data_IF_396717173545
#
_entry.id   IF_396717173545
#
_cell.length_a   1.000
_cell.length_b   1.000
_cell.length_c   1.000
_cell.angle_alpha   90.00
_cell.angle_beta   90.00
_cell.angle_gamma   90.00
#
_symmetry.space_group_name_H-M   'P 1'
#
loop_
_entity.id
_entity.type
_entity.pdbx_description
1 polymer ?
2 non-polymer ?
3 non-polymer ?
4 non-polymer ?
5 water ?
#
# COMPACT_ATOMS: atom_id res chain seq x y z
N UNK A 24 -16.20 -22.08 1.84
CA UNK A 24 -17.31 -21.14 2.07
C UNK A 24 -17.45 -20.86 3.56
N UNK A 25 -16.64 -21.55 4.36
CA UNK A 25 -16.68 -21.34 5.80
C UNK A 25 -16.28 -19.91 6.11
N UNK A 26 -15.05 -19.56 5.75
CA UNK A 26 -14.52 -18.22 6.01
C UNK A 26 -15.41 -17.12 5.39
N UNK A 27 -15.88 -17.37 4.16
CA UNK A 27 -16.76 -16.42 3.48
C UNK A 27 -18.04 -16.13 4.25
N UNK A 28 -18.61 -17.19 4.82
CA UNK A 28 -19.86 -17.11 5.57
C UNK A 28 -19.82 -16.11 6.72
N UNK A 29 -18.83 -16.30 7.60
CA UNK A 29 -18.74 -15.51 8.81
C UNK A 29 -18.12 -14.15 8.56
N UNK A 30 -17.47 -13.96 7.41
CA UNK A 30 -17.05 -12.62 7.02
C UNK A 30 -18.25 -11.88 6.45
N UNK A 31 -19.05 -12.57 5.66
CA UNK A 31 -20.25 -11.95 5.09
C UNK A 31 -21.23 -11.62 6.20
N UNK A 32 -21.33 -12.52 7.17
CA UNK A 32 -22.25 -12.37 8.29
C UNK A 32 -21.85 -11.25 9.26
N UNK A 33 -20.55 -10.98 9.36
CA UNK A 33 -20.02 -10.03 10.36
C UNK A 33 -20.53 -8.59 10.21
N UNK A 34 -20.48 -7.84 11.32
CA UNK A 34 -20.79 -6.42 11.29
C UNK A 34 -19.46 -5.69 11.26
N UNK A 35 -19.40 -4.56 10.57
CA UNK A 35 -18.13 -3.90 10.30
C UNK A 35 -17.95 -2.62 11.10
N UNK A 36 -17.08 -2.67 12.14
CA UNK A 36 -16.87 -1.56 13.07
C UNK A 36 -16.40 -0.32 12.33
N UNK A 37 -16.51 0.85 12.94
CA UNK A 37 -16.15 2.08 12.25
C UNK A 37 -14.64 2.20 12.03
N UNK A 38 -14.27 3.22 11.26
CA UNK A 38 -12.88 3.48 10.94
C UNK A 38 -12.14 3.86 12.21
N UNK A 39 -12.83 4.61 13.07
CA UNK A 39 -12.24 5.08 14.33
C UNK A 39 -11.98 3.91 15.27
N UNK A 40 -12.93 2.99 15.38
CA UNK A 40 -12.80 1.82 16.22
C UNK A 40 -11.66 0.91 15.75
N UNK A 41 -11.33 1.01 14.46
CA UNK A 41 -10.36 0.12 13.84
C UNK A 41 -8.98 0.74 13.74
N UNK A 42 -8.91 2.06 13.96
CA UNK A 42 -7.67 2.81 13.94
C UNK A 42 -7.02 2.86 12.56
N UNK A 43 -7.80 2.54 11.53
CA UNK A 43 -7.24 2.51 10.20
C UNK A 43 -7.01 3.91 9.60
N UNK A 44 -7.19 4.96 10.41
CA UNK A 44 -6.90 6.35 10.00
C UNK A 44 -5.55 6.85 10.55
N UNK A 45 -4.95 6.04 11.43
CA UNK A 45 -3.66 6.40 12.03
C UNK A 45 -2.49 5.98 11.18
N UNK A 46 -1.59 6.91 10.89
CA UNK A 46 -0.35 6.56 10.25
C UNK A 46 0.47 5.53 11.05
N UNK A 47 0.25 5.47 12.36
CA UNK A 47 1.02 4.57 13.23
C UNK A 47 0.34 3.21 13.42
N UNK A 48 -0.76 3.00 12.71
CA UNK A 48 -1.46 1.72 12.67
C UNK A 48 -0.56 0.49 12.59
N UNK A 49 -0.97 -0.58 13.26
CA UNK A 49 -0.30 -1.88 13.16
C UNK A 49 -1.30 -3.03 13.14
N UNK A 50 -0.87 -4.17 12.62
CA UNK A 50 -1.78 -5.30 12.44
C UNK A 50 -1.36 -6.55 13.21
N UNK A 51 -0.28 -6.44 13.99
CA UNK A 51 0.29 -7.62 14.66
C UNK A 51 -0.73 -8.40 15.48
N UNK A 52 -1.72 -7.69 16.02
CA UNK A 52 -2.68 -8.27 16.95
C UNK A 52 -4.03 -8.58 16.29
N UNK A 53 -4.10 -8.40 14.98
CA UNK A 53 -5.33 -8.62 14.24
C UNK A 53 -5.36 -10.02 13.66
N UNK A 54 -6.53 -10.67 13.75
CA UNK A 54 -6.75 -11.98 13.12
C UNK A 54 -6.96 -11.70 11.65
N UNK A 55 -6.89 -12.74 10.82
CA UNK A 55 -7.16 -12.56 9.40
C UNK A 55 -8.53 -11.97 9.18
N UNK A 56 -9.53 -12.52 9.84
CA UNK A 56 -10.89 -12.03 9.74
C UNK A 56 -10.95 -10.54 10.03
N UNK A 57 -10.24 -10.11 11.06
CA UNK A 57 -10.21 -8.70 11.42
C UNK A 57 -9.57 -7.82 10.34
N UNK A 58 -8.59 -8.37 9.63
CA UNK A 58 -7.96 -7.57 8.59
C UNK A 58 -8.95 -7.46 7.43
N UNK A 59 -9.70 -8.53 7.20
CA UNK A 59 -10.72 -8.56 6.16
C UNK A 59 -11.79 -7.50 6.42
N UNK A 60 -12.19 -7.37 7.68
CA UNK A 60 -13.12 -6.33 8.09
C UNK A 60 -12.58 -4.93 7.90
N UNK A 61 -11.31 -4.72 8.28
CA UNK A 61 -10.65 -3.42 8.10
C UNK A 61 -10.63 -3.02 6.63
N UNK A 62 -10.34 -3.99 5.77
CA UNK A 62 -10.35 -3.74 4.35
C UNK A 62 -11.76 -3.39 3.84
N UNK A 63 -12.78 -4.05 4.36
CA UNK A 63 -14.15 -3.66 3.99
C UNK A 63 -14.38 -2.21 4.39
N UNK A 64 -14.07 -1.89 5.65
CA UNK A 64 -14.24 -0.53 6.12
C UNK A 64 -13.55 0.50 5.22
N UNK A 65 -12.37 0.15 4.68
CA UNK A 65 -11.64 1.05 3.77
C UNK A 65 -12.42 1.37 2.50
N UNK A 66 -12.88 0.34 1.82
CA UNK A 66 -13.71 0.53 0.62
C UNK A 66 -14.94 1.37 0.95
N UNK A 67 -15.48 1.19 2.13
CA UNK A 67 -16.74 1.83 2.49
C UNK A 67 -16.59 3.33 2.73
N UNK A 68 -15.54 3.72 3.45
CA UNK A 68 -15.37 5.12 3.81
C UNK A 68 -14.74 5.98 2.73
N UNK A 69 -14.22 5.32 1.70
CA UNK A 69 -13.75 6.04 0.52
C UNK A 69 -14.91 6.15 -0.50
N UNK A 70 -16.09 5.72 -0.07
CA UNK A 70 -17.33 5.78 -0.86
C UNK A 70 -17.31 4.88 -2.07
N UNK A 71 -16.54 3.80 -1.98
CA UNK A 71 -16.37 2.90 -3.12
C UNK A 71 -17.51 1.92 -3.28
N UNK A 72 -18.12 1.54 -2.17
CA UNK A 72 -19.24 0.61 -2.25
C UNK A 72 -20.47 1.33 -2.79
N UNK A 73 -20.70 2.52 -2.26
CA UNK A 73 -21.73 3.43 -2.75
C UNK A 73 -21.62 3.69 -4.25
N UNK A 74 -20.62 4.49 -4.63
CA UNK A 74 -20.53 5.00 -6.00
C UNK A 74 -20.44 3.96 -7.12
N UNK A 75 -20.10 2.72 -6.78
CA UNK A 75 -19.84 1.70 -7.80
C UNK A 75 -20.64 0.44 -7.54
N UNK A 76 -21.61 0.55 -6.65
CA UNK A 76 -22.63 -0.48 -6.47
C UNK A 76 -22.07 -1.88 -6.24
N UNK A 77 -21.14 -1.99 -5.30
CA UNK A 77 -20.55 -3.29 -5.02
C UNK A 77 -21.50 -4.06 -4.13
N UNK A 78 -21.67 -5.34 -4.44
CA UNK A 78 -22.46 -6.22 -3.61
C UNK A 78 -21.57 -6.81 -2.52
N UNK A 79 -22.12 -6.88 -1.32
CA UNK A 79 -21.37 -7.24 -0.11
C UNK A 79 -20.68 -8.58 -0.25
N UNK A 80 -21.40 -9.60 -0.70
CA UNK A 80 -20.82 -10.93 -0.78
C UNK A 80 -19.71 -10.98 -1.83
N UNK A 81 -19.78 -10.09 -2.83
CA UNK A 81 -18.77 -10.05 -3.88
C UNK A 81 -17.48 -9.38 -3.37
N UNK A 82 -17.62 -8.22 -2.72
CA UNK A 82 -16.47 -7.57 -2.09
C UNK A 82 -15.81 -8.47 -1.05
N UNK A 83 -16.62 -9.10 -0.19
CA UNK A 83 -16.10 -10.04 0.79
C UNK A 83 -15.33 -11.17 0.13
N UNK A 84 -15.92 -11.74 -0.92
CA UNK A 84 -15.29 -12.88 -1.59
C UNK A 84 -14.00 -12.44 -2.30
N UNK A 85 -14.03 -11.23 -2.85
CA UNK A 85 -12.87 -10.66 -3.50
C UNK A 85 -11.69 -10.48 -2.54
N UNK A 86 -11.99 -9.99 -1.34
CA UNK A 86 -10.98 -9.80 -0.32
C UNK A 86 -10.39 -11.14 0.13
N UNK A 87 -11.25 -12.10 0.42
CA UNK A 87 -10.77 -13.44 0.76
C UNK A 87 -9.94 -14.06 -0.37
N UNK A 88 -10.29 -13.73 -1.61
CA UNK A 88 -9.51 -14.16 -2.74
C UNK A 88 -8.13 -13.52 -2.76
N UNK A 89 -8.07 -12.20 -2.53
CA UNK A 89 -6.78 -11.53 -2.53
C UNK A 89 -5.93 -12.12 -1.41
N UNK A 90 -6.53 -12.27 -0.23
CA UNK A 90 -5.81 -12.83 0.91
C UNK A 90 -5.22 -14.21 0.59
N UNK A 91 -6.03 -15.07 -0.02
CA UNK A 91 -5.61 -16.44 -0.33
C UNK A 91 -4.44 -16.49 -1.31
N UNK A 92 -4.37 -15.52 -2.21
CA UNK A 92 -3.33 -15.58 -3.24
C UNK A 92 -2.04 -14.91 -2.81
N UNK A 93 -1.86 -14.73 -1.50
CA UNK A 93 -0.56 -14.37 -0.93
C UNK A 93 -0.09 -15.61 -0.18
N UNK A 94 1.23 -15.79 -0.09
CA UNK A 94 1.76 -16.99 0.56
C UNK A 94 2.16 -16.72 2.01
N UNK A 95 1.68 -17.56 2.93
CA UNK A 95 2.02 -17.49 4.34
C UNK A 95 3.50 -17.78 4.55
N UNK A 96 4.01 -18.71 3.74
CA UNK A 96 5.38 -19.18 3.86
C UNK A 96 6.46 -18.11 3.60
N UNK A 97 6.04 -16.91 3.19
CA UNK A 97 6.96 -15.80 2.94
C UNK A 97 6.88 -14.80 4.10
N UNK A 98 8.03 -14.50 4.69
CA UNK A 98 8.09 -13.75 5.94
C UNK A 98 7.52 -12.32 5.86
N UNK A 99 7.83 -11.60 4.79
CA UNK A 99 7.38 -10.22 4.72
C UNK A 99 6.37 -9.98 3.61
N UNK A 100 6.76 -10.33 2.39
CA UNK A 100 5.89 -10.15 1.23
C UNK A 100 4.68 -11.10 1.23
N UNK A 101 3.71 -10.79 2.09
CA UNK A 101 2.52 -11.61 2.24
C UNK A 101 1.28 -10.72 2.45
N UNK A 102 0.15 -11.34 2.80
CA UNK A 102 -1.10 -10.59 2.94
C UNK A 102 -1.02 -9.40 3.90
N UNK A 103 -0.33 -9.59 5.03
CA UNK A 103 -0.19 -8.52 6.00
C UNK A 103 0.50 -7.28 5.42
N UNK A 104 1.52 -7.49 4.61
CA UNK A 104 2.22 -6.37 3.98
C UNK A 104 1.32 -5.68 2.95
N UNK A 105 0.53 -6.50 2.25
CA UNK A 105 -0.44 -5.98 1.28
C UNK A 105 -1.46 -5.21 2.06
N UNK A 106 -1.96 -5.83 3.11
CA UNK A 106 -2.93 -5.20 4.01
C UNK A 106 -2.45 -3.84 4.52
N UNK A 107 -1.19 -3.77 4.97
CA UNK A 107 -0.65 -2.53 5.50
C UNK A 107 -0.45 -1.45 4.46
N UNK A 108 -0.05 -1.83 3.26
CA UNK A 108 0.06 -0.85 2.17
C UNK A 108 -1.30 -0.20 1.90
N UNK A 109 -2.35 -1.03 1.85
CA UNK A 109 -3.69 -0.50 1.65
C UNK A 109 -4.13 0.40 2.80
N UNK A 110 -3.84 0.00 4.04
CA UNK A 110 -4.16 0.87 5.17
C UNK A 110 -3.44 2.22 5.08
N UNK A 111 -2.14 2.19 4.77
CA UNK A 111 -1.41 3.45 4.58
C UNK A 111 -1.98 4.32 3.45
N UNK A 112 -2.40 3.69 2.35
CA UNK A 112 -3.09 4.43 1.29
C UNK A 112 -4.31 5.12 1.89
N UNK A 113 -5.05 4.39 2.71
CA UNK A 113 -6.28 4.91 3.28
C UNK A 113 -5.99 6.09 4.20
N UNK A 114 -4.96 5.95 5.05
CA UNK A 114 -4.63 7.02 5.97
C UNK A 114 -4.15 8.25 5.22
N UNK A 115 -3.38 8.04 4.14
CA UNK A 115 -2.88 9.14 3.34
C UNK A 115 -4.04 9.85 2.65
N UNK A 116 -5.09 9.10 2.35
CA UNK A 116 -6.23 9.68 1.64
C UNK A 116 -7.10 10.49 2.59
N UNK A 117 -7.31 9.96 3.80
CA UNK A 117 -8.13 10.60 4.83
C UNK A 117 -7.32 11.56 5.71
N UNK A 118 -6.58 11.00 6.68
CA UNK A 118 -5.72 11.81 7.54
C UNK A 118 -4.73 12.68 6.75
N UNK A 119 -4.16 12.13 5.68
CA UNK A 119 -3.24 12.88 4.83
C UNK A 119 -3.91 13.82 3.84
N UNK A 120 -5.24 13.79 3.81
CA UNK A 120 -6.05 14.71 3.01
C UNK A 120 -5.74 14.70 1.50
N UNK A 121 -5.45 13.51 0.98
CA UNK A 121 -5.13 13.35 -0.45
C UNK A 121 -6.37 12.97 -1.28
N UNK A 122 -7.38 12.44 -0.60
CA UNK A 122 -8.68 12.14 -1.21
C UNK A 122 -9.20 13.28 -2.09
N UNK A 123 -8.99 14.51 -1.63
CA UNK A 123 -9.49 15.71 -2.30
C UNK A 123 -8.81 15.99 -3.64
N UNK A 124 -7.58 15.52 -3.81
CA UNK A 124 -6.82 15.81 -5.02
C UNK A 124 -7.03 14.80 -6.14
N UNK A 125 -7.80 13.74 -5.86
CA UNK A 125 -7.90 12.62 -6.79
C UNK A 125 -9.35 12.32 -7.18
N UNK A 126 -9.57 11.74 -8.36
CA UNK A 126 -10.93 11.32 -8.71
C UNK A 126 -11.31 10.05 -7.97
N UNK A 127 -12.60 9.76 -7.96
CA UNK A 127 -13.13 8.50 -7.45
C UNK A 127 -12.49 7.27 -8.10
N UNK A 128 -12.36 7.30 -9.43
CA UNK A 128 -11.84 6.15 -10.15
C UNK A 128 -10.38 5.91 -9.80
N UNK A 129 -9.63 6.99 -9.62
CA UNK A 129 -8.24 6.88 -9.19
C UNK A 129 -8.15 6.24 -7.81
N UNK A 130 -8.97 6.73 -6.89
CA UNK A 130 -8.99 6.21 -5.52
C UNK A 130 -9.30 4.72 -5.51
N UNK A 131 -10.33 4.33 -6.28
CA UNK A 131 -10.71 2.94 -6.44
C UNK A 131 -9.53 2.11 -6.92
N UNK A 132 -8.78 2.67 -7.85
CA UNK A 132 -7.66 1.96 -8.46
C UNK A 132 -6.48 1.87 -7.52
N UNK A 133 -6.24 2.91 -6.72
CA UNK A 133 -5.11 2.91 -5.80
C UNK A 133 -5.33 1.89 -4.69
N UNK A 134 -6.57 1.79 -4.22
CA UNK A 134 -6.90 0.88 -3.14
C UNK A 134 -6.72 -0.57 -3.59
N UNK A 135 -7.23 -0.86 -4.78
CA UNK A 135 -7.16 -2.21 -5.31
C UNK A 135 -5.70 -2.52 -5.58
N UNK A 136 -4.98 -1.55 -6.13
CA UNK A 136 -3.57 -1.70 -6.46
C UNK A 136 -2.74 -1.99 -5.21
N UNK A 137 -2.93 -1.19 -4.17
CA UNK A 137 -2.24 -1.42 -2.90
C UNK A 137 -2.48 -2.83 -2.36
N UNK A 138 -3.71 -3.31 -2.43
CA UNK A 138 -4.03 -4.64 -1.92
C UNK A 138 -3.45 -5.76 -2.78
N UNK A 139 -3.32 -5.50 -4.08
CA UNK A 139 -2.95 -6.55 -5.02
C UNK A 139 -1.47 -6.55 -5.45
N UNK A 140 -0.75 -5.48 -5.15
CA UNK A 140 0.54 -5.16 -5.80
C UNK A 140 1.68 -6.15 -5.58
N UNK A 141 1.50 -7.10 -4.66
CA UNK A 141 2.51 -8.12 -4.42
C UNK A 141 1.92 -9.52 -4.47
N UNK A 142 0.75 -9.65 -5.10
CA UNK A 142 0.04 -10.93 -5.18
C UNK A 142 0.93 -12.07 -5.64
N UNK A 143 0.90 -13.19 -4.91
CA UNK A 143 1.65 -14.40 -5.24
C UNK A 143 3.19 -14.23 -5.20
N UNK A 144 3.67 -13.23 -4.46
CA UNK A 144 5.10 -13.10 -4.18
C UNK A 144 5.64 -14.38 -3.51
N UNK A 145 6.82 -14.84 -3.92
CA UNK A 145 7.35 -16.08 -3.37
C UNK A 145 8.57 -15.82 -2.50
N UNK A 146 8.95 -14.56 -2.37
CA UNK A 146 10.07 -14.14 -1.56
C UNK A 146 11.14 -13.51 -2.41
N UNK A 147 11.76 -12.44 -1.90
CA UNK A 147 12.82 -11.71 -2.61
C UNK A 147 13.93 -12.62 -3.19
N UNK A 148 14.18 -13.75 -2.53
CA UNK A 148 15.17 -14.73 -2.99
C UNK A 148 14.64 -15.87 -3.87
N UNK A 149 13.55 -15.66 -4.60
CA UNK A 149 13.07 -16.63 -5.59
C UNK A 149 12.94 -16.04 -6.99
N UNK A 166 10.42 -4.80 -14.79
CA UNK A 166 9.31 -4.89 -13.86
C UNK A 166 8.61 -6.22 -14.02
N UNK A 167 9.40 -7.25 -14.25
CA UNK A 167 8.87 -8.60 -14.46
C UNK A 167 7.91 -9.06 -13.38
N UNK A 168 8.37 -9.00 -12.14
CA UNK A 168 7.56 -9.41 -10.99
C UNK A 168 6.22 -8.68 -10.94
N UNK A 169 6.28 -7.38 -11.11
CA UNK A 169 5.11 -6.53 -11.04
C UNK A 169 4.08 -6.89 -12.13
N UNK A 170 4.54 -7.28 -13.32
CA UNK A 170 3.61 -7.72 -14.34
C UNK A 170 2.88 -8.97 -13.88
N UNK A 171 3.61 -9.89 -13.27
CA UNK A 171 2.98 -11.06 -12.70
C UNK A 171 1.99 -10.73 -11.56
N UNK A 172 2.28 -9.69 -10.78
CA UNK A 172 1.37 -9.29 -9.71
C UNK A 172 0.06 -8.75 -10.27
N UNK A 173 0.17 -7.88 -11.27
CA UNK A 173 -1.01 -7.34 -11.93
C UNK A 173 -1.82 -8.46 -12.59
N UNK A 174 -1.13 -9.43 -13.14
CA UNK A 174 -1.81 -10.59 -13.72
C UNK A 174 -2.67 -11.29 -12.69
N UNK A 175 -2.09 -11.65 -11.56
CA UNK A 175 -2.86 -12.20 -10.45
C UNK A 175 -4.05 -11.31 -10.11
N UNK A 176 -3.81 -10.00 -10.04
CA UNK A 176 -4.87 -9.03 -9.74
C UNK A 176 -6.02 -9.11 -10.73
N UNK A 177 -5.71 -9.12 -12.02
CA UNK A 177 -6.72 -9.20 -13.07
C UNK A 177 -7.51 -10.50 -12.98
N UNK A 178 -6.79 -11.62 -12.91
CA UNK A 178 -7.44 -12.92 -12.83
C UNK A 178 -8.48 -12.94 -11.71
N UNK A 179 -8.12 -12.39 -10.56
CA UNK A 179 -9.04 -12.31 -9.44
C UNK A 179 -10.22 -11.38 -9.73
N UNK A 180 -9.92 -10.18 -10.23
CA UNK A 180 -10.96 -9.23 -10.59
C UNK A 180 -11.99 -9.81 -11.60
N UNK A 181 -11.59 -10.81 -12.37
CA UNK A 181 -12.47 -11.40 -13.36
C UNK A 181 -13.07 -12.74 -12.96
N UNK A 182 -12.67 -13.23 -11.79
CA UNK A 182 -13.22 -14.46 -11.25
C UNK A 182 -14.69 -14.32 -10.89
N UNK A 183 -15.49 -15.34 -11.23
CA UNK A 183 -16.93 -15.40 -10.95
C UNK A 183 -17.15 -15.20 -9.47
N UNK A 184 -18.10 -14.33 -9.13
CA UNK A 184 -18.39 -14.07 -7.74
C UNK A 184 -17.54 -12.98 -7.15
N UNK A 185 -16.44 -12.65 -7.82
CA UNK A 185 -15.47 -11.73 -7.26
C UNK A 185 -15.41 -10.40 -7.96
N UNK A 186 -16.27 -10.19 -8.95
CA UNK A 186 -16.18 -9.00 -9.79
C UNK A 186 -16.59 -7.65 -9.19
N UNK A 187 -15.72 -7.07 -8.36
CA UNK A 187 -16.06 -5.84 -7.64
C UNK A 187 -16.11 -4.59 -8.52
N UNK A 188 -15.80 -4.75 -9.80
CA UNK A 188 -15.88 -3.62 -10.73
C UNK A 188 -17.07 -3.71 -11.71
N UNK A 189 -17.91 -4.74 -11.54
CA UNK A 189 -19.03 -4.97 -12.47
C UNK A 189 -19.94 -3.74 -12.62
N UNK A 190 -20.04 -2.95 -11.56
CA UNK A 190 -20.88 -1.76 -11.57
C UNK A 190 -20.36 -0.61 -12.39
N UNK A 191 -19.08 -0.68 -12.78
CA UNK A 191 -18.48 0.36 -13.61
C UNK A 191 -18.90 0.17 -15.07
N UNK A 192 -19.09 1.28 -15.79
CA UNK A 192 -19.29 1.23 -17.25
C UNK A 192 -18.00 0.73 -17.93
N UNK A 193 -18.11 0.37 -19.21
CA UNK A 193 -16.93 -0.13 -19.93
C UNK A 193 -15.80 0.92 -19.99
N UNK A 194 -16.16 2.19 -20.11
CA UNK A 194 -15.19 3.27 -20.14
C UNK A 194 -14.51 3.47 -18.79
N UNK A 195 -15.31 3.56 -17.74
CA UNK A 195 -14.80 3.61 -16.37
C UNK A 195 -13.89 2.43 -16.12
N UNK A 196 -14.32 1.26 -16.58
CA UNK A 196 -13.61 0.02 -16.31
C UNK A 196 -12.22 0.03 -16.94
N UNK A 197 -12.16 0.40 -18.21
CA UNK A 197 -10.88 0.48 -18.92
C UNK A 197 -9.95 1.48 -18.26
N UNK A 198 -10.48 2.64 -17.90
CA UNK A 198 -9.68 3.67 -17.23
C UNK A 198 -9.17 3.18 -15.88
N UNK A 199 -10.03 2.56 -15.09
CA UNK A 199 -9.63 2.00 -13.81
C UNK A 199 -8.58 0.89 -13.96
N UNK A 200 -8.77 0.02 -14.92
CA UNK A 200 -7.86 -1.09 -15.13
C UNK A 200 -6.47 -0.59 -15.53
N UNK A 201 -6.40 0.40 -16.40
CA UNK A 201 -5.12 0.98 -16.79
C UNK A 201 -4.40 1.65 -15.60
N UNK A 202 -5.13 2.41 -14.81
CA UNK A 202 -4.56 2.99 -13.60
C UNK A 202 -4.08 1.94 -12.59
N UNK A 203 -4.88 0.90 -12.34
CA UNK A 203 -4.44 -0.20 -11.47
C UNK A 203 -3.10 -0.78 -11.92
N UNK A 204 -2.95 -0.94 -13.22
CA UNK A 204 -1.74 -1.54 -13.77
C UNK A 204 -0.50 -0.65 -13.56
N UNK A 205 -0.60 0.64 -13.88
CA UNK A 205 0.48 1.60 -13.68
C UNK A 205 0.86 1.68 -12.21
N UNK A 206 -0.13 1.61 -11.34
CA UNK A 206 0.11 1.66 -9.91
C UNK A 206 0.90 0.46 -9.40
N UNK A 207 0.54 -0.73 -9.86
CA UNK A 207 1.24 -1.95 -9.45
C UNK A 207 2.65 -1.98 -10.08
N UNK A 208 2.73 -1.51 -11.31
CA UNK A 208 4.00 -1.45 -12.01
C UNK A 208 4.92 -0.48 -11.28
N UNK A 209 4.35 0.61 -10.79
CA UNK A 209 5.11 1.63 -10.10
C UNK A 209 5.82 1.14 -8.84
N UNK A 210 5.37 0.02 -8.26
CA UNK A 210 5.97 -0.53 -7.05
C UNK A 210 7.30 -1.28 -7.33
N UNK A 211 7.72 -1.29 -8.59
CA UNK A 211 9.07 -1.72 -8.91
C UNK A 211 9.98 -0.60 -8.45
N UNK A 212 10.84 -0.88 -7.48
CA UNK A 212 11.75 0.14 -6.97
C UNK A 212 12.61 0.71 -8.09
N UNK A 213 12.93 -0.11 -9.08
CA UNK A 213 13.67 0.35 -10.26
C UNK A 213 12.91 1.49 -10.96
N UNK A 214 11.63 1.26 -11.21
CA UNK A 214 10.78 2.30 -11.81
C UNK A 214 10.78 3.55 -10.95
N UNK A 215 10.71 3.37 -9.63
CA UNK A 215 10.66 4.52 -8.72
C UNK A 215 11.91 5.41 -8.83
N UNK A 216 13.07 4.77 -8.89
CA UNK A 216 14.34 5.49 -8.96
C UNK A 216 14.50 6.24 -10.29
N UNK A 217 14.02 5.61 -11.36
CA UNK A 217 14.07 6.18 -12.68
C UNK A 217 13.19 7.41 -12.80
N UNK A 218 12.05 7.40 -12.11
CA UNK A 218 11.05 8.44 -12.33
C UNK A 218 11.00 9.53 -11.27
N UNK A 219 11.61 9.27 -10.11
CA UNK A 219 11.49 10.20 -9.00
C UNK A 219 12.21 11.50 -9.30
N UNK A 220 13.26 11.41 -10.11
CA UNK A 220 14.02 12.56 -10.56
C UNK A 220 13.13 13.68 -11.05
N UNK A 221 12.25 13.36 -11.98
CA UNK A 221 11.32 14.35 -12.52
C UNK A 221 10.39 14.89 -11.45
N UNK A 222 10.00 14.03 -10.50
CA UNK A 222 9.06 14.41 -9.44
C UNK A 222 9.68 15.42 -8.48
N UNK A 223 10.86 15.10 -7.96
CA UNK A 223 11.58 16.00 -7.06
C UNK A 223 11.93 17.30 -7.78
N UNK A 224 12.32 17.17 -9.05
CA UNK A 224 12.66 18.34 -9.87
C UNK A 224 11.49 19.29 -10.03
N UNK A 225 10.31 18.74 -10.27
CA UNK A 225 9.10 19.55 -10.39
C UNK A 225 8.78 20.29 -9.10
N UNK A 226 8.71 19.56 -7.98
CA UNK A 226 8.37 20.15 -6.69
C UNK A 226 9.35 21.25 -6.33
N UNK A 227 10.61 21.00 -6.67
CA UNK A 227 11.71 21.91 -6.40
C UNK A 227 11.42 23.30 -6.95
N UNK A 228 10.82 23.36 -8.13
CA UNK A 228 10.54 24.63 -8.81
C UNK A 228 9.14 25.19 -8.56
N UNK A 229 8.44 24.64 -7.57
CA UNK A 229 7.02 24.98 -7.34
C UNK A 229 6.15 24.86 -8.59
N UNK A 230 6.53 23.95 -9.49
CA UNK A 230 5.82 23.75 -10.74
C UNK A 230 4.82 22.59 -10.67
N UNK A 231 5.01 21.68 -9.73
CA UNK A 231 4.17 20.47 -9.65
C UNK A 231 2.67 20.80 -9.65
N UNK A 232 2.01 20.34 -10.72
CA UNK A 232 0.58 20.58 -10.91
C UNK A 232 -0.15 19.27 -11.26
N UNK A 233 -1.10 18.91 -10.40
CA UNK A 233 -1.80 17.63 -10.51
C UNK A 233 -2.77 17.58 -11.69
N UNK A 234 -3.19 18.75 -12.15
CA UNK A 234 -4.17 18.84 -13.22
C UNK A 234 -3.56 18.47 -14.58
N UNK A 235 -2.23 18.51 -14.66
CA UNK A 235 -1.55 17.91 -15.81
C UNK A 235 -1.65 16.40 -15.65
N UNK A 236 -2.22 15.73 -16.66
CA UNK A 236 -2.36 14.28 -16.66
C UNK A 236 -1.04 13.59 -16.38
N UNK A 237 0.03 14.11 -16.96
CA UNK A 237 1.32 13.45 -16.87
C UNK A 237 1.91 13.45 -15.46
N UNK A 238 1.70 14.56 -14.75
CA UNK A 238 2.21 14.69 -13.38
C UNK A 238 1.31 13.96 -12.40
N UNK A 239 0.00 13.99 -12.66
CA UNK A 239 -0.99 13.24 -11.90
C UNK A 239 -0.61 11.76 -11.84
N UNK A 240 -0.38 11.18 -13.00
CA UNK A 240 0.06 9.79 -13.07
C UNK A 240 1.38 9.57 -12.33
N UNK A 241 2.30 10.53 -12.43
CA UNK A 241 3.59 10.43 -11.73
C UNK A 241 3.38 10.42 -10.21
N UNK A 242 2.48 11.26 -9.74
CA UNK A 242 2.16 11.35 -8.32
C UNK A 242 1.54 10.03 -7.80
N UNK A 243 0.63 9.46 -8.56
CA UNK A 243 0.04 8.17 -8.19
C UNK A 243 1.12 7.11 -8.03
N UNK A 244 2.13 7.15 -8.89
CA UNK A 244 3.25 6.20 -8.80
C UNK A 244 4.03 6.42 -7.53
N UNK A 245 4.30 7.68 -7.22
CA UNK A 245 5.06 8.01 -6.03
C UNK A 245 4.25 7.64 -4.78
N UNK A 246 2.95 7.92 -4.79
CA UNK A 246 2.08 7.57 -3.67
C UNK A 246 2.15 6.07 -3.41
N UNK A 247 2.11 5.29 -4.48
CA UNK A 247 2.22 3.85 -4.37
C UNK A 247 3.50 3.44 -3.66
N UNK A 248 4.64 4.02 -4.07
CA UNK A 248 5.92 3.65 -3.43
C UNK A 248 5.88 4.03 -1.95
N UNK A 249 5.37 5.22 -1.66
CA UNK A 249 5.24 5.72 -0.28
C UNK A 249 4.47 4.79 0.64
N UNK A 250 3.34 4.26 0.17
CA UNK A 250 2.55 3.33 0.97
C UNK A 250 3.24 1.99 1.06
N UNK A 251 3.84 1.57 -0.04
CA UNK A 251 4.54 0.30 -0.13
C UNK A 251 5.63 0.24 0.93
N UNK A 252 6.29 1.36 1.17
CA UNK A 252 7.44 1.42 2.09
C UNK A 252 7.04 1.94 3.48
N UNK A 253 5.76 2.10 3.75
CA UNK A 253 5.31 2.78 4.97
C UNK A 253 5.82 2.16 6.28
N UNK A 254 6.22 0.88 6.25
CA UNK A 254 6.73 0.21 7.45
C UNK A 254 7.91 0.99 8.04
N UNK A 255 8.71 1.56 7.15
CA UNK A 255 9.85 2.38 7.53
C UNK A 255 9.44 3.63 8.33
N UNK A 256 8.15 3.92 8.40
CA UNK A 256 7.70 5.14 9.06
C UNK A 256 7.07 4.86 10.43
N UNK A 257 6.89 3.58 10.71
CA UNK A 257 6.13 3.14 11.89
C UNK A 257 6.84 3.49 13.19
N UNK A 258 6.09 3.57 14.30
CA UNK A 258 6.72 3.78 15.61
C UNK A 258 7.79 2.73 15.84
N UNK A 259 8.88 3.15 16.47
CA UNK A 259 10.07 2.31 16.63
C UNK A 259 9.88 0.83 17.05
N UNK A 260 9.02 0.55 18.06
CA UNK A 260 8.86 -0.86 18.41
C UNK A 260 8.23 -1.65 17.27
N UNK A 261 7.31 -1.02 16.57
CA UNK A 261 6.72 -1.63 15.38
C UNK A 261 7.72 -1.78 14.22
N UNK A 262 8.42 -0.70 13.85
CA UNK A 262 9.42 -0.78 12.77
C UNK A 262 10.49 -1.85 13.02
N UNK A 263 10.95 -1.94 14.26
CA UNK A 263 11.92 -2.95 14.63
C UNK A 263 11.40 -4.36 14.33
N UNK A 264 10.11 -4.57 14.58
CA UNK A 264 9.52 -5.88 14.41
C UNK A 264 9.40 -6.21 12.95
N UNK A 265 8.92 -5.23 12.20
CA UNK A 265 8.80 -5.42 10.77
C UNK A 265 10.19 -5.59 10.12
N UNK A 266 11.18 -4.80 10.56
CA UNK A 266 12.53 -4.92 10.00
C UNK A 266 13.04 -6.34 10.20
N UNK A 267 12.58 -6.95 11.27
CA UNK A 267 12.96 -8.32 11.58
C UNK A 267 12.34 -9.28 10.57
N UNK A 268 11.12 -8.99 10.14
CA UNK A 268 10.47 -9.83 9.14
C UNK A 268 11.21 -9.77 7.81
N UNK A 269 11.53 -8.55 7.36
CA UNK A 269 12.20 -8.40 6.08
C UNK A 269 13.61 -8.98 6.12
N UNK A 270 14.21 -8.98 7.30
CA UNK A 270 15.52 -9.59 7.49
C UNK A 270 15.40 -11.10 7.31
N UNK A 271 14.31 -11.66 7.82
CA UNK A 271 14.06 -13.10 7.71
C UNK A 271 13.90 -13.53 6.26
N UNK A 272 13.25 -12.69 5.46
CA UNK A 272 13.05 -13.00 4.04
C UNK A 272 14.35 -12.82 3.26
N UNK A 273 15.05 -11.72 3.52
CA UNK A 273 16.30 -11.41 2.82
C UNK A 273 17.41 -12.44 3.02
N UNK A 274 17.59 -12.90 4.25
CA UNK A 274 18.80 -13.62 4.64
C UNK A 274 18.59 -15.09 4.98
N UNK A 275 17.38 -15.45 5.36
CA UNK A 275 17.11 -16.80 5.81
C UNK A 275 15.95 -17.48 5.11
N UNK A 276 15.68 -17.07 3.87
CA UNK A 276 14.69 -17.73 3.03
C UNK A 276 15.25 -17.74 1.61
N UNK A 277 14.94 -18.77 0.82
CA UNK A 277 14.17 -19.91 1.29
C UNK A 277 12.89 -20.16 0.49
N UNK A 297 29.76 -8.49 13.54
CA UNK A 297 28.89 -7.32 13.66
C UNK A 297 27.55 -7.54 12.93
N UNK A 298 26.53 -6.79 13.33
CA UNK A 298 25.23 -6.81 12.65
C UNK A 298 25.11 -5.68 11.63
N UNK A 299 24.94 -6.04 10.36
CA UNK A 299 24.96 -5.06 9.29
C UNK A 299 23.60 -4.38 9.10
N UNK A 300 22.56 -4.99 9.67
CA UNK A 300 21.20 -4.51 9.50
C UNK A 300 20.96 -3.03 9.83
N UNK A 301 21.48 -2.53 10.96
CA UNK A 301 21.12 -1.13 11.25
C UNK A 301 21.76 -0.17 10.27
N UNK A 302 22.95 -0.54 9.80
CA UNK A 302 23.65 0.22 8.78
C UNK A 302 22.89 0.14 7.47
N UNK A 303 22.47 -1.08 7.13
CA UNK A 303 21.63 -1.27 5.96
C UNK A 303 20.38 -0.40 6.03
N UNK A 304 19.72 -0.39 7.18
CA UNK A 304 18.48 0.39 7.30
C UNK A 304 18.73 1.88 7.10
N UNK A 305 19.82 2.40 7.65
CA UNK A 305 20.14 3.82 7.50
C UNK A 305 20.37 4.13 6.02
N UNK A 306 21.02 3.20 5.32
CA UNK A 306 21.27 3.37 3.89
C UNK A 306 19.99 3.39 3.08
N UNK A 307 19.12 2.42 3.34
CA UNK A 307 17.81 2.35 2.70
C UNK A 307 17.01 3.63 2.97
N UNK A 308 17.01 4.10 4.21
CA UNK A 308 16.28 5.32 4.55
C UNK A 308 16.83 6.55 3.79
N UNK A 309 18.16 6.66 3.73
CA UNK A 309 18.80 7.76 3.00
C UNK A 309 18.58 7.72 1.50
N UNK A 310 18.90 6.59 0.88
CA UNK A 310 18.79 6.45 -0.58
C UNK A 310 17.34 6.56 -1.10
N UNK A 311 16.40 5.98 -0.37
CA UNK A 311 15.10 5.70 -0.95
C UNK A 311 13.98 6.47 -0.26
N UNK A 312 13.95 6.41 1.07
CA UNK A 312 12.77 6.86 1.83
C UNK A 312 12.61 8.35 2.09
N UNK A 313 13.64 9.01 2.65
CA UNK A 313 13.49 10.39 3.10
C UNK A 313 12.99 11.38 2.05
N UNK A 314 13.61 11.38 0.88
CA UNK A 314 13.23 12.32 -0.16
C UNK A 314 11.76 12.12 -0.58
N UNK A 315 11.37 10.86 -0.77
CA UNK A 315 9.99 10.53 -1.09
C UNK A 315 9.01 11.12 -0.08
N UNK A 316 9.23 10.85 1.21
CA UNK A 316 8.30 11.39 2.21
C UNK A 316 8.40 12.91 2.34
N UNK A 317 9.59 13.46 2.10
CA UNK A 317 9.75 14.91 2.05
C UNK A 317 8.87 15.47 0.93
N UNK A 318 9.05 14.98 -0.29
CA UNK A 318 8.22 15.40 -1.42
C UNK A 318 6.72 15.23 -1.15
N UNK A 319 6.35 14.10 -0.54
CA UNK A 319 4.95 13.84 -0.22
C UNK A 319 4.32 14.87 0.71
N UNK A 320 5.08 15.31 1.72
CA UNK A 320 4.52 16.27 2.67
C UNK A 320 4.44 17.64 1.99
N UNK A 321 5.35 17.89 1.05
CA UNK A 321 5.29 19.11 0.24
C UNK A 321 3.96 19.16 -0.52
N UNK A 322 3.60 18.04 -1.14
CA UNK A 322 2.32 17.94 -1.83
C UNK A 322 1.16 18.13 -0.85
N UNK A 323 1.24 17.48 0.31
CA UNK A 323 0.21 17.63 1.34
C UNK A 323 0.79 17.66 2.75
N UNK A 324 0.73 18.83 3.37
CA UNK A 324 1.31 19.05 4.69
C UNK A 324 0.89 17.98 5.70
N UNK A 325 -0.29 17.40 5.52
CA UNK A 325 -0.81 16.44 6.47
C UNK A 325 -0.22 15.03 6.40
N UNK A 326 0.60 14.77 5.38
CA UNK A 326 1.34 13.50 5.31
C UNK A 326 2.61 13.55 6.14
N UNK A 327 2.87 14.70 6.75
CA UNK A 327 4.04 14.91 7.60
C UNK A 327 4.40 13.80 8.58
N UNK A 328 3.39 13.20 9.25
CA UNK A 328 3.70 12.07 10.12
C UNK A 328 4.52 10.96 9.46
N UNK A 329 4.35 10.73 8.16
CA UNK A 329 5.11 9.67 7.49
C UNK A 329 6.57 10.06 7.51
N UNK A 330 6.82 11.30 7.10
CA UNK A 330 8.15 11.87 7.11
C UNK A 330 8.76 11.82 8.50
N UNK A 331 7.97 12.20 9.50
CA UNK A 331 8.41 12.27 10.89
C UNK A 331 8.80 10.91 11.47
N UNK A 332 7.93 9.93 11.25
CA UNK A 332 8.20 8.58 11.70
C UNK A 332 9.46 8.05 11.04
N UNK A 333 9.67 8.41 9.77
CA UNK A 333 10.84 7.94 9.05
C UNK A 333 12.12 8.48 9.69
N UNK A 334 12.13 9.77 10.00
CA UNK A 334 13.29 10.42 10.64
C UNK A 334 13.62 9.84 12.00
N UNK A 335 12.60 9.71 12.84
CA UNK A 335 12.75 9.09 14.16
C UNK A 335 13.34 7.70 14.04
N UNK A 336 12.93 6.97 13.01
CA UNK A 336 13.45 5.63 12.81
C UNK A 336 14.89 5.64 12.35
N UNK A 337 15.25 6.63 11.53
CA UNK A 337 16.63 6.73 11.08
C UNK A 337 17.54 6.91 12.29
N UNK A 338 17.12 7.82 13.17
CA UNK A 338 17.79 8.11 14.43
C UNK A 338 18.06 6.82 15.23
N UNK A 339 17.04 5.99 15.38
CA UNK A 339 17.14 4.75 16.13
C UNK A 339 18.10 3.76 15.48
N UNK A 340 18.01 3.62 14.17
CA UNK A 340 18.90 2.70 13.45
C UNK A 340 20.36 3.17 13.46
N UNK A 341 20.57 4.49 13.38
CA UNK A 341 21.93 5.06 13.38
C UNK A 341 22.65 4.83 14.71
N UNK A 342 21.96 5.13 15.82
CA UNK A 342 22.49 4.82 17.15
C UNK A 342 22.91 3.36 17.23
N UNK A 343 22.01 2.46 16.84
CA UNK A 343 22.33 1.04 16.78
C UNK A 343 23.56 0.74 15.92
N UNK A 344 23.64 1.39 14.76
CA UNK A 344 24.74 1.16 13.82
C UNK A 344 26.10 1.52 14.44
N UNK A 345 26.10 2.51 15.31
CA UNK A 345 27.33 3.03 15.90
C UNK A 345 27.85 2.18 17.05
N UNK A 346 27.05 1.23 17.48
CA UNK A 346 27.49 0.25 18.46
C UNK A 346 27.90 -1.04 17.73
N UNK A 347 27.73 -1.03 16.41
CA UNK A 347 28.05 -2.19 15.56
C UNK A 347 27.23 -3.42 15.94
X LIG B 1 5.25 -4.31 -1.58
X LIG C 1 6.43 -5.76 -4.98
X LIG D 1 15.61 -5.06 7.66
X LIG D 1 11.03 -3.93 0.96
X LIG D 1 15.74 -5.61 -2.48
X LIG D 1 12.57 -1.94 6.26
X LIG D 1 19.85 -1.99 0.03
X LIG D 1 18.04 -0.36 0.05
X LIG D 1 9.83 -1.52 4.23
X LIG D 1 18.64 -3.52 2.34
X LIG D 1 18.15 -4.20 3.47
X LIG D 1 16.49 -2.59 1.93
X LIG D 1 16.62 -6.01 7.07
X LIG D 1 11.45 -2.53 1.39
X LIG D 1 17.25 -5.53 5.79
X LIG D 1 18.09 -4.80 -2.51
X LIG D 1 16.30 -3.54 -3.07
X LIG D 1 18.27 -3.93 -1.23
X LIG D 1 16.31 -2.72 -1.82
X LIG D 1 13.63 -2.91 2.40
X LIG D 1 14.09 -2.63 4.60
X LIG D 1 16.38 -4.74 4.99
X LIG D 1 17.77 -2.69 1.54
X LIG D 1 16.82 -4.07 3.86
X LIG D 1 12.34 -2.52 2.62
X LIG D 1 11.83 -2.17 3.91
X LIG D 1 15.94 -3.31 3.08
X LIG D 1 14.49 -2.98 3.36
X LIG D 1 12.81 -2.24 4.90
X LIG D 1 16.80 -4.79 -2.91
X LIG D 1 17.62 -2.52 -1.26
X LIG D 1 18.40 -1.84 0.07
#
# INVERSE_FOLDING_TARGET
>A
MGSSHHHHHHSSGLVPRGSHMEETRELQSLAAAVVPSAQTLKITDFSFSDFELSDLETALCTIRMFTDLNLVQNFQMKHEVLCRWILSVKKNYRKNVAYHNWRHAFNTAQCMFAALKAGKIQNKLTDLEILALLIAALSHDLDHRGVNNSYIQRSEHPLAQLYCHSIMEHHHFDQCLMILNSPGNQILSGLSIEEYKTTLKIIKQAILATDLALYIKRRGEFFELIRKNQFNLEDPHQKELFLAMLMTACDLSAITKPWPIQQRIAELVATEFFDQGDRERKELNIEPTDLMNREKKNKIPSMQVGFIDAICLQLYEALTHVSEDCFPLLDGCRKNRQKWQALAEQQ
>B hetero
1 ZN ZN
>C hetero
1 MG MG
>D hetero
1 5IO CAA CAB CAC OAD OAE OAF IAG CAH CAI CAJ CAK CAL CAM CAN CAO CAP CAQ NAR NAS OAT CAU CAV CAW CAX CAY CAZ CBA NBB NBC SBD
#
